data_IF_209479202824
#
_entry.id   IF_209479202824
#
_cell.length_a   1.000
_cell.length_b   1.000
_cell.length_c   1.000
_cell.angle_alpha   90.00
_cell.angle_beta   90.00
_cell.angle_gamma   90.00
#
_symmetry.space_group_name_H-M   'P 1'
#
loop_
_entity.id
_entity.type
_entity.pdbx_description
1 polymer ?
#
# COMPACT_ATOMS: atom_id res chain seq x y z
N UNK A 1 8.22 -6.09 1.04
CA UNK A 1 7.79 -4.83 2.20
C UNK A 1 7.33 -3.14 1.20
N UNK A 2 6.82 -2.23 2.00
CA UNK A 2 7.16 -0.79 0.86
C UNK A 2 7.40 -0.09 2.08
N UNK A 3 9.13 0.34 2.41
CA UNK A 3 9.53 1.50 2.96
C UNK A 3 9.76 2.45 2.55
N UNK A 4 9.18 3.83 3.70
CA UNK A 4 9.35 5.11 3.17
C UNK A 4 10.45 5.91 2.57
N UNK A 5 10.20 6.22 1.39
CA UNK A 5 11.42 6.93 0.82
C UNK A 5 11.79 8.38 1.64
N UNK A 6 10.86 8.89 2.86
CA UNK A 6 11.33 9.98 3.38
C UNK A 6 10.83 9.91 4.55
N UNK A 7 11.61 10.34 5.81
CA UNK A 7 10.55 10.40 6.92
C UNK A 7 9.35 11.69 6.97
N UNK A 8 8.53 11.68 7.82
CA UNK A 8 7.73 12.67 7.68
C UNK A 8 6.57 12.03 8.10
N UNK A 9 5.24 12.37 7.80
CA UNK A 9 3.56 11.87 8.16
C UNK A 9 3.17 11.86 7.25
N UNK A 10 2.42 10.21 6.98
CA UNK A 10 1.43 9.98 6.00
C UNK A 10 0.26 11.05 6.01
N UNK A 11 0.25 12.01 5.35
CA UNK A 11 -0.29 12.98 4.81
C UNK A 11 -1.60 12.39 4.19
N UNK A 12 -1.58 11.53 3.27
CA UNK A 12 -2.58 11.03 2.63
C UNK A 12 -2.20 9.97 1.84
N UNK A 13 -3.39 8.81 1.74
CA UNK A 13 -3.37 7.43 1.03
C UNK A 13 -4.56 7.35 0.75
N UNK A 14 -4.84 6.89 -0.87
CA UNK A 14 -5.92 6.72 -1.65
C UNK A 14 -6.21 5.37 -1.22
N UNK A 15 -7.11 5.18 -0.10
CA UNK A 15 -8.10 3.74 0.07
C UNK A 15 -8.25 3.30 -1.02
N UNK A 16 -8.49 3.82 -2.88
CA UNK A 16 -9.38 2.94 -3.70
C UNK A 16 -8.20 2.43 -4.40
N UNK A 17 -7.22 3.11 -4.56
CA UNK A 17 -6.05 2.59 -5.31
C UNK A 17 -5.09 1.78 -4.61
N UNK A 18 -5.19 1.34 -3.33
CA UNK A 18 -4.32 0.17 -2.73
C UNK A 18 -5.55 -0.80 -2.79
N UNK A 19 -6.83 -0.85 -2.48
CA UNK A 19 -7.89 -1.76 -2.93
C UNK A 19 -7.61 -2.34 -4.24
N UNK A 20 -7.16 -1.39 -5.07
CA UNK A 20 -6.56 -2.16 -6.61
C UNK A 20 -5.80 -2.40 -6.64
N UNK A 21 -5.16 -2.18 -5.86
CA UNK A 21 -3.15 -2.67 -5.69
C UNK A 21 -3.25 -3.83 -5.18
N UNK A 22 -4.23 -4.38 -4.14
CA UNK A 22 -4.19 -5.32 -4.16
C UNK A 22 -4.85 -6.27 -4.76
N UNK A 23 -6.13 -5.74 -5.55
CA UNK A 23 -6.66 -6.72 -6.84
C UNK A 23 -6.00 -7.44 -7.29
N UNK A 24 -4.74 -6.21 -7.96
CA UNK A 24 -3.63 -7.14 -8.88
C UNK A 24 -2.58 -8.11 -8.33
N UNK A 25 -2.63 -8.33 -7.05
CA UNK A 25 -1.72 -9.30 -6.42
C UNK A 25 -2.44 -10.49 -6.86
N UNK A 26 -3.71 -10.14 -7.15
CA UNK A 26 -4.78 -11.65 -6.44
C UNK A 26 -5.98 -11.43 -5.24
N UNK A 27 -5.94 -10.29 -4.54
CA UNK A 27 -6.33 -10.65 -2.99
C UNK A 27 -7.51 -10.21 -3.61
N UNK A 28 -8.51 -10.08 -4.77
CA UNK A 28 -9.94 -9.60 -5.16
C UNK A 28 -10.02 -10.51 -6.18
N UNK A 29 -11.15 -10.16 -6.63
CA UNK A 29 -12.06 -10.94 -7.76
C UNK A 29 -12.08 -9.53 -8.96
N UNK A 30 -11.84 -9.54 -10.06
CA UNK A 30 -11.47 -8.85 -11.16
C UNK A 30 -13.46 -8.93 -11.87
N UNK A 31 -13.45 -10.21 -11.90
CA UNK A 31 -14.77 -10.60 -12.39
C UNK A 31 -15.49 -11.73 -11.41
N UNK A 32 -16.68 -11.96 -11.24
CA UNK A 32 -17.57 -12.49 -10.46
C UNK A 32 -17.00 -14.15 -10.52
N UNK A 33 -16.37 -14.96 -11.64
CA UNK A 33 -15.76 -15.84 -11.55
C UNK A 33 -14.48 -16.46 -10.66
N UNK A 34 -14.24 -15.13 -10.89
CA UNK A 34 -12.45 -15.35 -10.30
C UNK A 34 -11.87 -15.86 -8.73
N UNK A 35 -11.07 -16.73 -9.10
CA UNK A 35 -10.74 -17.31 -7.67
C UNK A 35 -9.58 -16.58 -6.98
N UNK A 36 -9.92 -15.67 -5.60
CA UNK A 36 -8.98 -14.96 -4.95
C UNK A 36 -7.99 -16.21 -4.23
N UNK A 37 -7.20 -15.74 -4.16
CA UNK A 37 -5.92 -15.75 -3.84
C UNK A 37 -5.96 -15.52 -2.04
N UNK A 38 -6.04 -16.09 -1.16
CA UNK A 38 -6.18 -15.76 0.41
C UNK A 38 -4.88 -15.41 0.97
N UNK A 39 -3.53 -16.25 0.52
CA UNK A 39 -2.05 -15.76 0.64
C UNK A 39 -1.65 -14.71 0.99
N UNK A 40 -2.39 -14.06 -0.89
CA UNK A 40 -1.78 -12.46 -1.58
C UNK A 40 -2.58 -11.44 -0.99
N UNK A 41 -2.38 -10.38 -0.66
CA UNK A 41 -2.38 -9.30 0.02
C UNK A 41 -2.21 -7.90 1.11
N UNK A 42 -2.19 -6.84 1.33
CA UNK A 42 -1.84 -5.70 1.53
C UNK A 42 -2.24 -6.11 3.38
N UNK A 43 -0.86 -5.80 4.01
CA UNK A 43 -1.10 -5.24 5.48
C UNK A 43 -0.22 -3.77 5.90
N UNK A 44 -1.08 -2.94 6.19
CA UNK A 44 -0.90 -1.41 6.42
C UNK A 44 -0.56 -1.33 7.77
N UNK A 45 0.86 -1.33 7.85
CA UNK A 45 1.22 -0.80 9.42
C UNK A 45 1.46 0.57 9.63
N UNK A 46 0.92 1.39 8.50
CA UNK A 46 0.70 2.92 8.94
C UNK A 46 -0.28 3.33 8.33
N UNK A 47 -1.06 4.43 9.12
CA UNK A 47 -2.38 5.19 8.33
C UNK A 47 -1.99 7.02 8.49
N UNK A 48 -3.01 7.20 7.40
CA UNK A 48 -2.76 9.12 7.20
C UNK A 48 -2.96 9.30 8.70
N UNK A 49 -1.97 10.51 9.24
CA UNK A 49 -1.56 11.05 10.09
C UNK A 49 -0.63 10.03 11.23
N UNK A 50 0.04 9.09 10.89
CA UNK A 50 1.06 8.19 11.42
C UNK A 50 2.46 8.83 10.88
N UNK A 51 3.37 9.39 12.21
CA UNK A 51 5.22 9.48 11.44
C UNK A 51 5.62 7.82 11.16
N UNK A 52 6.44 8.43 10.32
CA UNK A 52 7.58 7.51 9.43
C UNK A 52 8.90 7.93 9.45
N UNK A 53 9.40 6.88 9.34
CA UNK A 53 11.11 7.17 9.18
C UNK A 53 10.85 6.70 8.08
N UNK A 54 12.43 7.41 7.50
CA UNK A 54 12.86 6.89 6.03
C UNK A 54 13.47 5.43 6.25
N UNK A 55 13.18 4.62 5.17
CA UNK A 55 13.22 3.37 5.25
C UNK A 55 12.06 2.68 5.99
N UNK A 56 11.31 3.43 6.79
CA UNK A 56 10.37 2.20 7.70
C UNK A 56 9.19 1.88 7.13
N UNK A 57 8.87 0.59 7.31
CA UNK A 57 7.93 -0.31 6.63
C UNK A 57 6.51 0.47 7.02
N UNK A 58 6.46 1.49 5.60
CA UNK A 58 5.05 1.55 5.12
C UNK A 58 3.82 0.57 5.45
N UNK A 59 3.80 -0.34 4.82
CA UNK A 59 2.80 -1.76 4.73
C UNK A 59 3.86 -2.91 3.93
N UNK A 60 3.04 -4.04 4.22
CA UNK A 60 3.91 -4.96 4.32
C UNK A 60 2.98 -5.50 2.44
N UNK A 61 3.44 -6.15 1.98
CA UNK A 61 3.20 -6.91 0.69
C UNK A 61 2.85 -8.30 0.17
N UNK A 62 1.87 -8.87 0.74
CA UNK A 62 1.89 -10.61 0.63
C UNK A 62 1.43 -10.98 -0.72
N UNK A 63 2.59 -11.32 -1.82
CA UNK A 63 1.95 -11.92 -3.26
C UNK A 63 2.34 -12.89 -3.09
N UNK A 64 1.96 -14.09 -4.00
CA UNK A 64 2.23 -15.37 -4.89
C UNK A 64 3.26 -15.18 -5.55
N UNK A 65 3.32 -13.95 -6.18
CA UNK A 65 4.32 -13.41 -7.35
C UNK A 65 5.62 -12.30 -7.23
N UNK A 66 6.52 -13.05 -7.97
CA UNK A 66 8.06 -12.28 -7.17
C UNK A 66 7.62 -10.84 -8.36
N UNK A 67 6.54 -10.79 -9.20
CA UNK A 67 6.61 -9.47 -9.97
C UNK A 67 6.02 -8.34 -9.36
N UNK A 68 6.68 -8.06 -8.35
CA UNK A 68 5.01 -6.77 -7.41
C UNK A 68 5.83 -5.13 -8.38
N UNK A 69 6.14 -5.22 -8.74
CA UNK A 69 7.08 -3.85 -8.61
C UNK A 69 6.12 -2.66 -9.52
N UNK A 70 5.32 -2.96 -9.97
CA UNK A 70 4.19 -2.23 -10.49
C UNK A 70 3.30 -1.75 -9.46
N UNK A 71 3.14 -2.83 -8.46
CA UNK A 71 2.27 -2.70 -7.09
C UNK A 71 2.76 -1.47 -6.36
N UNK A 72 3.97 -1.68 -5.97
CA UNK A 72 4.66 -0.89 -5.11
C UNK A 72 4.73 0.76 -5.76
N UNK A 73 5.23 0.50 -7.37
CA UNK A 73 4.73 2.15 -8.21
C UNK A 73 3.63 2.66 -7.34
N UNK A 74 2.28 1.81 -8.22
CA UNK A 74 1.13 2.20 -7.41
C UNK A 74 1.12 2.78 -6.44
N UNK A 75 1.66 1.68 -5.09
CA UNK A 75 1.27 2.59 -3.63
C UNK A 75 2.19 3.75 -3.28
N UNK A 76 3.47 3.81 -4.26
CA UNK A 76 4.28 4.82 -3.41
C UNK A 76 3.24 6.19 -4.58
N UNK A 77 2.82 6.11 -5.61
CA UNK A 77 1.85 7.04 -6.38
C UNK A 77 0.90 7.54 -5.70
N UNK A 78 -0.13 6.75 -4.84
CA UNK A 78 -0.85 6.90 -3.94
C UNK A 78 -0.59 7.12 -2.51
N UNK A 79 0.09 7.21 -2.01
CA UNK A 79 1.10 7.50 -0.58
C UNK A 79 1.79 8.68 -0.31
N UNK A 80 0.93 9.55 -0.13
CA UNK A 80 1.67 11.11 0.20
C UNK A 80 2.53 11.20 1.99
N UNK A 81 3.25 11.32 1.85
CA UNK A 81 4.26 11.49 3.12
C UNK A 81 4.59 13.00 3.22
N UNK A 82 4.29 14.15 4.25
CA UNK A 82 4.52 15.31 4.18
C UNK A 82 5.50 15.98 5.45
N UNK A 83 5.90 16.91 5.68
CA UNK A 83 6.87 16.78 7.07
C UNK A 83 5.68 17.66 7.56
N UNK A 84 4.08 17.62 7.86
CA UNK A 84 3.29 17.88 8.56
C UNK A 84 1.86 17.43 7.45
N UNK A 85 0.84 16.42 8.74
CA UNK A 85 0.11 16.14 8.64
C UNK A 85 -0.86 16.88 9.06
N UNK A 86 -1.72 17.87 8.87
CA UNK A 86 -2.88 18.49 9.34
C UNK A 86 -4.34 17.52 9.70
N UNK A 87 -4.36 17.07 10.98
CA UNK A 87 -4.97 16.28 11.48
C UNK A 87 -6.76 17.15 11.13
N UNK A 88 -7.58 16.59 9.74
CA UNK A 88 -9.12 17.70 9.63
C UNK A 88 -9.85 17.27 11.23
#
# INVERSE_FOLDING_TARGET
ELPAKRSGVVSEMIANEIGIASMMLGAGRQTKEDVIDLAVGLVLNKKVGDRVEEGESLLTIYANSEDVEQVKQKLYDNITISDHAEQP
#
